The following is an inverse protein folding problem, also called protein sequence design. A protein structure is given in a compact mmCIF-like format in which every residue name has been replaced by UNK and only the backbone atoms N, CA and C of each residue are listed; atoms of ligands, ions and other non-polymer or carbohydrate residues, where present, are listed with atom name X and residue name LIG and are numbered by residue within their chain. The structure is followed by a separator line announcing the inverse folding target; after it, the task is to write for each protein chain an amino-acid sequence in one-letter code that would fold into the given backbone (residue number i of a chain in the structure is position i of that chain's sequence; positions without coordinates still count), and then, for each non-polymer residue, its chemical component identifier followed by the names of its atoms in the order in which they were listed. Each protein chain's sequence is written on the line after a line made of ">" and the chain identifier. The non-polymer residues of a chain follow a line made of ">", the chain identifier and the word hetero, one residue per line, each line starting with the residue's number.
data_IF_727071337014
#
_entry.id   IF_727071337014
#
_cell.length_a   1.000
_cell.length_b   1.000
_cell.length_c   1.000
_cell.angle_alpha   90.00
_cell.angle_beta   90.00
_cell.angle_gamma   90.00
#
_symmetry.space_group_name_H-M   'P 1'
#
loop_
_entity.id
_entity.type
_entity.pdbx_description
1 polymer ?
#
# COMPACT_ATOMS: atom_id res chain seq x y z
N UNK A 1 29.60 8.96 -3.77
CA UNK A 1 28.93 8.47 -2.87
C UNK A 1 28.50 7.30 -2.38
N UNK A 2 29.65 6.45 -2.27
CA UNK A 2 29.39 5.04 -2.17
C UNK A 2 29.33 4.69 -0.58
N UNK A 3 29.54 5.49 0.53
CA UNK A 3 29.46 5.64 1.80
C UNK A 3 27.96 6.10 2.10
N UNK A 4 27.29 6.65 1.82
CA UNK A 4 26.57 7.59 2.19
C UNK A 4 25.44 6.29 2.17
N UNK A 5 24.37 5.96 2.97
CA UNK A 5 23.24 4.86 3.06
C UNK A 5 22.12 5.59 2.51
N UNK A 6 21.30 5.39 1.80
CA UNK A 6 19.88 5.95 1.28
C UNK A 6 18.58 6.04 2.29
N UNK A 7 19.05 4.58 3.43
CA UNK A 7 18.44 4.41 4.33
C UNK A 7 18.19 5.35 5.41
N UNK A 8 19.24 6.19 5.93
CA UNK A 8 19.36 7.33 6.76
C UNK A 8 19.51 8.47 6.21
N UNK A 9 18.86 8.46 4.70
CA UNK A 9 18.19 10.10 4.47
C UNK A 9 16.37 10.02 3.97
N UNK A 10 16.07 8.40 4.06
CA UNK A 10 14.92 8.72 3.59
C UNK A 10 13.75 8.80 5.21
N UNK A 11 14.70 8.20 6.20
CA UNK A 11 14.05 8.35 7.56
C UNK A 11 13.44 9.84 7.86
N UNK A 12 14.07 10.65 7.18
CA UNK A 12 13.45 12.35 7.70
C UNK A 12 12.83 12.90 6.58
N UNK A 13 11.69 13.68 6.70
CA UNK A 13 10.96 14.59 5.46
C UNK A 13 11.76 15.90 5.19
N UNK A 14 13.29 15.43 4.87
CA UNK A 14 13.89 16.57 4.39
C UNK A 14 14.81 16.34 3.47
N UNK A 15 15.38 17.25 2.20
CA UNK A 15 15.74 16.78 1.29
C UNK A 15 16.91 16.30 0.91
N UNK A 16 17.43 15.27 1.06
CA UNK A 16 19.02 14.73 1.08
C UNK A 16 20.14 15.35 0.48
N UNK A 17 19.98 16.46 -0.12
CA UNK A 17 21.10 17.66 -0.49
C UNK A 17 21.33 18.13 0.56
N UNK A 18 20.41 18.81 1.51
CA UNK A 18 20.37 19.02 2.74
C UNK A 18 21.04 18.13 4.04
N UNK A 19 21.07 17.17 4.04
CA UNK A 19 21.69 16.11 5.05
C UNK A 19 22.91 15.67 4.42
N UNK A 20 23.37 15.61 3.25
CA UNK A 20 24.88 15.44 2.82
C UNK A 20 25.65 16.75 2.17
N UNK A 21 26.62 16.55 2.18
CA UNK A 21 27.89 17.31 1.52
C UNK A 21 28.03 16.24 -0.22
N UNK A 22 27.93 15.14 0.08
CA UNK A 22 28.42 14.29 -0.98
C UNK A 22 27.34 14.36 -1.89
N UNK A 23 27.63 14.64 -3.34
CA UNK A 23 27.38 14.98 -4.52
C UNK A 23 27.43 13.85 -5.52
N UNK A 24 26.40 13.62 -6.19
CA UNK A 24 27.08 12.84 -7.51
C UNK A 24 27.30 13.63 -8.87
N UNK A 25 28.47 13.09 -9.47
CA UNK A 25 29.40 14.46 -10.02
C UNK A 25 28.57 15.01 -11.68
N UNK A 26 27.49 14.31 -11.87
CA UNK A 26 26.55 14.25 -12.99
C UNK A 26 25.17 14.83 -12.76
N UNK A 27 24.52 15.29 -13.62
CA UNK A 27 22.88 15.86 -13.24
C UNK A 27 21.99 14.54 -13.52
N UNK A 28 22.43 13.65 -14.25
CA UNK A 28 21.86 12.19 -14.26
C UNK A 28 21.76 12.13 -13.05
N UNK A 29 23.04 11.39 -12.19
CA UNK A 29 23.25 10.77 -11.00
C UNK A 29 22.32 11.61 -9.46
N UNK A 30 22.35 13.17 -10.16
CA UNK A 30 21.71 13.94 -9.03
C UNK A 30 20.16 13.48 -8.98
N UNK A 31 19.79 13.31 -10.65
CA UNK A 31 18.40 13.33 -10.37
C UNK A 31 17.88 11.71 -10.16
N UNK A 32 18.67 10.54 -10.75
CA UNK A 32 18.93 9.16 -10.19
C UNK A 32 18.78 8.50 -8.74
N UNK A 33 19.88 9.89 -7.73
CA UNK A 33 19.52 9.88 -6.62
C UNK A 33 18.83 10.46 -5.50
N UNK A 34 18.02 11.41 -6.47
CA UNK A 34 16.96 11.76 -5.81
C UNK A 34 15.76 10.87 -5.54
N UNK A 35 15.38 9.92 -6.99
CA UNK A 35 14.32 8.94 -7.19
C UNK A 35 14.34 7.98 -6.15
N UNK A 36 16.00 7.40 -6.07
CA UNK A 36 16.16 6.53 -5.00
C UNK A 36 16.11 6.78 -3.64
N UNK A 37 15.65 8.25 -3.15
CA UNK A 37 15.60 9.04 -1.88
C UNK A 37 14.12 8.79 -2.19
N UNK A 38 13.11 9.14 -3.10
CA UNK A 38 12.01 9.02 -2.92
C UNK A 38 11.68 7.69 -2.87
N UNK A 39 11.96 6.77 -3.55
CA UNK A 39 11.37 5.30 -3.65
C UNK A 39 11.73 4.48 -2.42
N UNK A 40 12.56 4.95 -1.41
CA UNK A 40 12.99 4.48 -0.28
C UNK A 40 12.06 5.18 0.81
N UNK A 41 11.62 6.29 0.68
CA UNK A 41 10.57 6.92 1.24
C UNK A 41 9.06 6.43 1.17
N UNK A 42 8.80 6.21 0.17
CA UNK A 42 7.67 5.31 -0.75
C UNK A 42 7.67 4.08 0.06
N UNK A 43 8.59 3.25 -0.06
CA UNK A 43 8.89 2.10 0.76
C UNK A 43 8.56 1.81 2.63
N UNK A 44 9.05 2.83 2.66
CA UNK A 44 8.62 2.80 4.34
C UNK A 44 7.66 3.34 4.57
N UNK A 45 6.95 4.17 3.76
CA UNK A 45 5.44 4.36 3.86
C UNK A 45 4.44 3.05 3.79
N UNK A 46 4.43 2.54 2.41
CA UNK A 46 4.27 1.42 2.02
C UNK A 46 4.29 -0.01 3.61
N UNK A 47 5.22 -0.03 4.19
CA UNK A 47 5.84 -1.05 4.97
C UNK A 47 5.22 -0.28 6.63
N UNK A 48 5.24 0.98 6.48
CA UNK A 48 3.82 1.59 7.91
C UNK A 48 2.61 0.92 7.55
N UNK A 49 2.07 1.04 6.18
CA UNK A 49 0.78 0.93 5.86
C UNK A 49 0.75 -0.73 6.27
N UNK A 50 1.39 -1.58 5.65
CA UNK A 50 1.42 -3.21 5.88
C UNK A 50 1.27 -3.34 7.39
N UNK A 51 1.74 -2.50 7.88
CA UNK A 51 2.35 -2.70 9.69
C UNK A 51 0.97 -2.49 10.33
N UNK A 52 0.36 -1.77 10.35
CA UNK A 52 -1.20 -1.23 10.25
C UNK A 52 -2.25 -1.94 10.09
N UNK A 53 -2.24 -2.86 8.92
CA UNK A 53 -3.35 -3.16 8.70
C UNK A 53 -3.32 -4.89 9.51
N UNK A 54 -1.92 -5.70 9.84
CA UNK A 54 -2.08 -6.19 10.68
C UNK A 54 -2.11 -5.79 11.85
N UNK A 55 -1.89 -5.32 12.43
CA UNK A 55 -2.15 -4.76 14.01
C UNK A 55 -4.02 -4.19 13.97
N UNK A 56 -4.53 -3.89 13.03
CA UNK A 56 -5.72 -3.72 13.30
C UNK A 56 -6.40 -4.99 13.04
N UNK A 57 -5.85 -6.26 12.37
CA UNK A 57 -6.29 -7.45 12.26
C UNK A 57 -6.47 -8.43 13.46
N UNK A 58 -5.78 -7.97 14.72
CA UNK A 58 -5.36 -7.84 15.77
C UNK A 58 -4.17 -9.22 15.67
N UNK A 59 -3.32 -9.01 14.36
CA UNK A 59 -2.08 -9.59 14.39
C UNK A 59 -2.12 -10.83 13.27
N UNK A 60 -3.62 -11.06 12.62
CA UNK A 60 -3.49 -12.17 11.79
C UNK A 60 -3.24 -11.31 10.42
N UNK A 61 -2.96 -12.26 9.35
CA UNK A 61 -2.50 -12.02 8.27
C UNK A 61 -3.68 -11.82 7.17
N UNK A 62 -3.78 -10.59 6.91
CA UNK A 62 -5.24 -9.80 5.86
C UNK A 62 -5.92 -10.98 5.07
N UNK A 63 -4.59 -11.76 4.88
CA UNK A 63 -4.77 -12.69 3.47
C UNK A 63 -5.60 -14.02 3.73
N UNK A 64 -5.89 -13.96 5.28
CA UNK A 64 -5.92 -15.60 6.32
C UNK A 64 -7.42 -15.38 6.73
N UNK A 65 -8.25 -15.76 6.31
CA UNK A 65 -9.44 -15.61 6.93
C UNK A 65 -9.92 -17.21 7.61
N UNK A 66 -9.89 -16.78 8.89
CA UNK A 66 -10.03 -17.73 9.96
C UNK A 66 -11.95 -18.13 10.53
N UNK A 67 -11.79 -18.88 10.31
CA UNK A 67 -13.24 -19.32 10.49
C UNK A 67 -13.44 -20.46 11.93
N UNK A 68 -14.38 -19.48 12.94
CA UNK A 68 -14.45 -20.56 14.01
C UNK A 68 -15.24 -21.89 13.95
N UNK A 69 -15.28 -22.46 15.11
CA UNK A 69 -15.34 -23.63 15.23
C UNK A 69 -16.60 -24.10 15.10
N UNK A 70 -17.71 -22.73 15.54
CA UNK A 70 -19.03 -22.36 15.80
C UNK A 70 -19.39 -21.96 14.18
N UNK A 71 -18.75 -21.43 13.48
CA UNK A 71 -19.49 -21.12 12.31
C UNK A 71 -18.94 -22.56 11.21
N UNK A 72 -17.75 -23.52 11.57
CA UNK A 72 -17.61 -24.83 10.42
C UNK A 72 -18.74 -25.57 10.10
N UNK A 73 -18.29 -26.38 9.43
CA UNK A 73 -19.94 -27.65 9.56
C UNK A 73 -19.39 -28.69 10.63
N UNK A 74 -17.72 -28.94 10.53
CA UNK A 74 -16.92 -29.92 11.42
C UNK A 74 -16.90 -29.91 12.86
N UNK A 75 -17.24 -28.24 13.39
CA UNK A 75 -16.85 -27.75 14.78
C UNK A 75 -15.32 -27.98 15.07
N UNK A 76 -14.45 -27.94 14.03
CA UNK A 76 -12.93 -27.39 13.45
C UNK A 76 -12.93 -26.09 13.36
N UNK A 77 -11.50 -25.21 13.95
CA UNK A 77 -11.13 -24.63 13.27
C UNK A 77 -10.19 -24.54 12.10
N UNK A 78 -10.98 -23.83 10.64
CA UNK A 78 -10.65 -23.75 9.27
C UNK A 78 -10.29 -22.21 8.76
N UNK A 79 -8.45 -22.49 8.18
CA UNK A 79 -8.45 -21.34 7.67
C UNK A 79 -8.47 -21.39 6.08
N UNK A 80 -9.07 -20.33 5.67
CA UNK A 80 -8.74 -20.14 4.07
C UNK A 80 -8.13 -19.01 3.05
N UNK A 81 -7.85 -19.03 2.20
CA UNK A 81 -7.26 -18.07 1.68
C UNK A 81 -8.39 -17.13 1.16
N UNK A 82 -8.39 -15.66 1.53
CA UNK A 82 -9.40 -14.64 1.30
C UNK A 82 -9.24 -14.56 -0.33
N UNK A 83 -10.37 -15.06 -0.85
CA UNK A 83 -10.30 -14.75 -2.32
C UNK A 83 -11.22 -13.43 -2.42
N UNK A 84 -10.77 -12.82 -3.35
CA UNK A 84 -11.76 -11.42 -3.95
C UNK A 84 -12.68 -11.70 -4.84
N UNK A 85 -13.76 -10.50 -4.36
CA UNK A 85 -15.20 -11.14 -4.88
C UNK A 85 -15.23 -10.42 -6.37
N UNK A 86 -14.62 -9.64 -6.86
CA UNK A 86 -14.48 -8.91 -8.07
C UNK A 86 -13.84 -9.79 -9.06
N UNK A 87 -12.30 -10.18 -8.89
CA UNK A 87 -11.46 -11.05 -9.99
C UNK A 87 -11.47 -12.44 -9.50
N UNK A 88 -12.25 -12.91 -8.17
CA UNK A 88 -12.06 -14.41 -7.73
C UNK A 88 -10.42 -14.76 -7.63
N UNK A 89 -9.51 -14.26 -7.56
CA UNK A 89 -8.28 -14.59 -7.46
C UNK A 89 -8.26 -14.42 -5.94
N UNK A 90 -6.68 -15.55 -5.56
CA UNK A 90 -6.39 -15.74 -4.34
C UNK A 90 -5.49 -14.68 -4.24
N UNK A 91 -5.20 -14.04 -2.51
CA UNK A 91 -4.56 -12.92 -2.64
C UNK A 91 -4.91 -11.89 -3.26
N UNK A 92 -5.34 -11.21 -4.02
CA UNK A 92 -5.92 -9.99 -3.81
C UNK A 92 -6.18 -9.18 -2.95
N UNK A 93 -5.13 -7.86 -3.21
CA UNK A 93 -5.07 -6.66 -2.08
C UNK A 93 -6.31 -6.23 -2.42
N UNK A 94 -7.54 -6.26 -2.97
CA UNK A 94 -8.40 -5.31 -3.47
C UNK A 94 -8.35 -4.19 -4.41
N UNK A 95 -7.09 -4.29 -4.89
CA UNK A 95 -6.42 -3.33 -6.08
C UNK A 95 -7.27 -3.89 -7.69
N UNK A 96 -7.67 -4.58 -7.82
CA UNK A 96 -7.73 -5.11 -9.03
C UNK A 96 -8.35 -4.59 -9.58
N UNK A 97 -9.44 -3.59 -9.55
CA UNK A 97 -10.20 -2.89 -10.39
C UNK A 97 -9.30 -1.36 -10.72
N UNK A 98 -8.46 -1.15 -10.06
CA UNK A 98 -7.11 -0.40 -9.89
C UNK A 98 -6.38 -0.01 -10.88
N UNK A 99 -5.80 -1.70 -11.17
CA UNK A 99 -4.51 -2.27 -11.66
C UNK A 99 -5.29 -3.49 -12.71
N UNK A 100 -6.56 -3.46 -13.81
CA UNK A 100 -6.51 -4.39 -14.45
C UNK A 100 -5.75 -4.73 -15.51
N UNK A 101 -4.58 -5.50 -15.33
CA UNK A 101 -4.13 -6.38 -16.37
C UNK A 101 -4.59 -6.27 -17.63
N UNK A 102 -5.49 -6.70 -18.07
CA UNK A 102 -5.81 -7.21 -19.46
C UNK A 102 -6.45 -5.88 -20.41
N UNK A 103 -5.79 -4.72 -20.08
CA UNK A 103 -6.03 -3.37 -20.61
C UNK A 103 -4.41 -3.08 -20.97
N UNK A 104 -3.82 -2.83 -20.60
CA UNK A 104 -2.73 -2.32 -20.69
C UNK A 104 -2.61 -0.62 -20.28
N UNK A 105 -3.32 -0.46 -19.71
CA UNK A 105 -3.86 0.91 -19.47
C UNK A 105 -4.27 1.14 -17.93
N UNK A 106 -4.01 2.16 -17.42
CA UNK A 106 -4.38 2.27 -15.70
C UNK A 106 -5.91 2.95 -16.38
N UNK A 107 -6.85 2.51 -15.49
CA UNK A 107 -7.91 3.25 -15.44
C UNK A 107 -8.16 3.80 -14.44
N UNK A 108 -8.48 4.78 -13.86
CA UNK A 108 -8.84 5.68 -12.76
C UNK A 108 -10.18 4.87 -12.33
N UNK A 109 -9.95 4.81 -10.94
CA UNK A 109 -11.43 4.08 -10.43
C UNK A 109 -12.32 5.66 -10.29
N UNK A 110 -13.46 5.88 -10.92
CA UNK A 110 -14.33 6.49 -10.67
C UNK A 110 -14.21 6.95 -9.43
N UNK A 111 -14.09 8.19 -8.74
CA UNK A 111 -14.31 8.13 -6.77
C UNK A 111 -15.88 8.37 -6.87
N UNK A 112 -16.68 8.11 -6.27
CA UNK A 112 -17.87 7.88 -5.94
C UNK A 112 -18.30 8.97 -5.03
N UNK A 113 -18.72 10.37 -6.00
CA UNK A 113 -18.94 11.38 -5.43
C UNK A 113 -20.33 11.26 -5.01
N UNK A 114 -20.92 10.30 -4.98
CA UNK A 114 -22.72 10.09 -4.33
C UNK A 114 -22.70 9.83 -2.85
N UNK A 115 -21.92 10.30 -2.18
CA UNK A 115 -21.47 10.02 -0.19
C UNK A 115 -22.09 11.63 0.27
N UNK A 116 -21.73 12.87 -0.67
CA UNK A 116 -22.04 14.12 -0.02
C UNK A 116 -23.23 14.39 -0.03
N UNK A 117 -23.84 13.90 -1.64
CA UNK A 117 -25.27 14.67 -2.25
C UNK A 117 -26.63 13.80 -1.02
N UNK A 118 -26.41 12.91 -0.46
CA UNK A 118 -27.63 12.36 1.08
C UNK A 118 -27.12 13.10 1.82
N UNK A 119 -26.76 13.77 2.46
CA UNK A 119 -26.49 14.48 3.40
C UNK A 119 -27.42 15.85 3.10
N UNK A 120 -27.38 16.89 2.02
CA UNK A 120 -27.65 17.83 1.83
C UNK A 120 -29.59 17.41 1.86
N UNK A 121 -30.07 16.52 1.47
CA UNK A 121 -31.74 16.25 1.28
C UNK A 121 -32.24 15.67 2.53
N UNK A 122 -31.44 16.05 4.01
CA UNK A 122 -32.09 15.87 5.15
C UNK A 122 -32.61 16.73 6.14
N UNK A 123 -31.96 18.05 5.79
CA UNK A 123 -32.33 18.87 6.66
C UNK A 123 -33.24 20.25 5.66
N UNK A 124 -33.65 19.85 4.87
CA UNK A 124 -34.87 20.59 4.37
C UNK A 124 -36.10 20.31 4.65
#
# INVERSE_FOLDING_TARGET
>A
MRHVRIEELSVVDINWKMLTMSRPTTAVGENIFSKLVDLEKLRLSTRKEEKKVITDNAGLDPFIVVKNPSSSRGGVMEKFVKVCEECLEEFCGGSCLVYQYDSYQRLAKEEDEDLDDMQEQKDD
#
